data_IF_389008469440
#
_entry.id   IF_389008469440
#
_cell.length_a   1.000
_cell.length_b   1.000
_cell.length_c   1.000
_cell.angle_alpha   90.00
_cell.angle_beta   90.00
_cell.angle_gamma   90.00
#
_symmetry.space_group_name_H-M   'P 1'
#
loop_
_entity.id
_entity.type
_entity.pdbx_description
1 polymer ?
#
# COMPACT_ATOMS: atom_id res chain seq x y z
N UNK A 1 -33.79 15.67 78.46
CA UNK A 1 -35.15 14.83 77.56
C UNK A 1 -34.85 15.39 75.94
N UNK A 2 -35.10 14.74 75.18
CA UNK A 2 -35.26 15.13 73.58
C UNK A 2 -34.57 16.42 73.10
N UNK A 3 -33.89 16.33 71.84
CA UNK A 3 -33.83 15.61 70.76
C UNK A 3 -33.05 15.47 69.79
N UNK A 4 -32.50 14.70 69.31
CA UNK A 4 -31.66 14.11 67.98
C UNK A 4 -31.91 14.86 67.49
N UNK A 5 -31.55 15.62 66.37
CA UNK A 5 -32.04 16.24 65.42
C UNK A 5 -31.07 15.54 64.13
N UNK A 6 -31.40 14.47 63.56
CA UNK A 6 -31.05 13.97 62.55
C UNK A 6 -31.06 14.54 61.71
N UNK A 7 -29.97 15.23 60.75
CA UNK A 7 -29.38 15.85 59.64
C UNK A 7 -28.72 15.02 58.28
N UNK A 8 -29.68 14.32 58.00
CA UNK A 8 -29.60 13.66 56.43
C UNK A 8 -29.05 14.79 55.56
N UNK A 9 -27.94 14.73 55.32
CA UNK A 9 -26.50 15.20 54.52
C UNK A 9 -26.88 13.98 53.51
N UNK A 10 -27.95 14.82 52.48
CA UNK A 10 -27.81 14.78 50.88
C UNK A 10 -26.54 14.33 49.86
N UNK A 11 -27.39 13.11 49.76
CA UNK A 11 -27.02 12.47 48.39
C UNK A 11 -25.95 12.73 47.24
N UNK A 12 -24.70 12.76 47.52
CA UNK A 12 -23.86 13.17 46.74
C UNK A 12 -24.10 12.87 45.07
N UNK A 13 -24.49 13.46 44.04
CA UNK A 13 -24.68 13.45 42.59
C UNK A 13 -22.98 12.51 42.38
N UNK A 14 -23.60 11.53 41.84
CA UNK A 14 -22.31 11.02 41.26
C UNK A 14 -22.78 11.26 39.93
N UNK A 15 -21.48 12.08 39.63
CA UNK A 15 -21.05 12.62 37.77
C UNK A 15 -20.38 11.32 37.30
N UNK A 16 -20.99 10.35 36.61
CA UNK A 16 -20.21 9.56 35.50
C UNK A 16 -20.09 10.45 34.59
N UNK A 17 -19.32 11.34 34.54
CA UNK A 17 -18.75 11.44 33.10
C UNK A 17 -17.16 10.62 33.07
N UNK A 18 -17.51 9.33 32.58
CA UNK A 18 -16.64 8.90 32.05
C UNK A 18 -16.67 9.11 30.37
N UNK A 19 -16.21 10.62 30.09
CA UNK A 19 -15.44 10.77 28.90
C UNK A 19 -14.75 9.78 28.78
N UNK A 20 -14.61 8.00 28.01
CA UNK A 20 -13.80 7.38 28.06
C UNK A 20 -12.90 7.96 26.96
N UNK A 21 -12.22 8.67 27.07
CA UNK A 21 -10.87 8.74 25.68
C UNK A 21 -11.93 9.07 24.37
N UNK A 22 -11.84 9.95 23.74
CA UNK A 22 -11.96 10.19 22.33
C UNK A 22 -10.75 9.23 21.68
N UNK A 23 -11.71 8.26 21.18
CA UNK A 23 -10.77 7.88 20.04
C UNK A 23 -10.63 8.67 19.10
N UNK A 24 -9.56 9.49 19.14
CA UNK A 24 -9.06 10.65 17.83
C UNK A 24 -8.51 9.65 16.83
N UNK A 25 -9.21 9.49 15.55
CA UNK A 25 -8.60 8.67 14.59
C UNK A 25 -6.60 9.00 14.59
N UNK A 26 -6.21 7.93 15.01
CA UNK A 26 -4.44 8.37 15.14
C UNK A 26 -4.67 8.65 13.34
N UNK A 27 -3.90 9.56 13.21
CA UNK A 27 -3.85 10.12 11.83
C UNK A 27 -2.83 9.44 10.83
N UNK A 28 -3.47 8.90 10.09
CA UNK A 28 -2.94 7.40 9.28
C UNK A 28 -1.59 7.17 8.93
N UNK A 29 -0.86 6.25 10.06
CA UNK A 29 0.30 5.93 9.51
C UNK A 29 0.88 5.64 7.90
N UNK A 30 2.20 6.37 7.53
CA UNK A 30 2.49 6.19 6.64
C UNK A 30 2.56 5.28 5.23
N UNK A 31 1.72 4.25 5.94
CA UNK A 31 1.50 2.73 5.11
C UNK A 31 0.60 2.98 4.82
N UNK A 32 -0.60 3.28 5.60
CA UNK A 32 -1.95 3.79 5.35
C UNK A 32 -2.52 4.53 4.89
N UNK A 33 -1.98 5.84 4.89
CA UNK A 33 -1.75 7.28 3.38
C UNK A 33 -1.00 6.18 1.94
N UNK A 34 -0.65 5.39 2.48
CA UNK A 34 0.18 4.76 1.24
C UNK A 34 -0.69 4.12 0.66
N UNK A 35 -1.02 3.14 1.39
CA UNK A 35 -2.29 2.45 0.92
C UNK A 35 -3.60 2.76 0.40
N UNK A 36 -4.22 3.73 0.97
CA UNK A 36 -5.26 4.45 0.21
C UNK A 36 -4.91 5.02 -1.40
N UNK A 37 -3.62 5.32 -1.59
CA UNK A 37 -3.33 5.59 -2.31
C UNK A 37 -2.58 4.28 -3.92
N UNK A 38 -1.89 3.60 -3.30
CA UNK A 38 -1.60 2.23 -3.78
C UNK A 38 -2.65 1.27 -4.11
N UNK A 39 -3.91 1.38 -3.40
CA UNK A 39 -4.84 0.56 -3.31
C UNK A 39 -5.82 0.54 -4.86
N UNK A 40 -6.23 -0.66 -5.90
CA UNK A 40 -6.71 -0.61 -7.14
C UNK A 40 -6.02 -1.10 -8.30
N UNK A 41 -6.54 -0.61 -9.24
CA UNK A 41 -6.22 -1.05 -10.70
C UNK A 41 -5.14 -0.24 -11.07
N UNK A 42 -3.74 -0.85 -11.66
CA UNK A 42 -2.78 -0.15 -12.56
C UNK A 42 -2.63 -0.56 -13.62
N UNK A 43 -2.13 0.59 -14.77
CA UNK A 43 -1.74 -0.38 -16.04
C UNK A 43 -0.78 0.63 -17.12
N UNK A 44 -0.77 0.60 -18.60
CA UNK A 44 0.14 1.33 -19.21
C UNK A 44 -0.55 2.48 -19.85
N UNK A 45 -1.90 2.48 -19.55
CA UNK A 45 -2.68 3.62 -19.46
C UNK A 45 -2.38 4.66 -20.65
N UNK A 46 -2.51 3.80 -22.53
CA UNK A 46 -2.53 4.14 -23.71
C UNK A 46 -1.70 4.54 -24.05
N UNK A 47 -0.03 4.32 -23.39
CA UNK A 47 1.28 4.83 -23.21
C UNK A 47 1.13 5.91 -22.08
N UNK A 48 0.66 6.12 -21.44
CA UNK A 48 0.51 7.03 -20.43
C UNK A 48 1.86 6.40 -19.25
N UNK A 49 1.90 5.20 -19.04
CA UNK A 49 2.98 4.35 -18.60
C UNK A 49 3.82 3.67 -19.69
N UNK A 50 4.96 3.26 -18.75
CA UNK A 50 6.04 2.10 -19.17
C UNK A 50 6.63 1.47 -18.48
N UNK A 51 7.56 0.73 -19.43
CA UNK A 51 8.30 0.12 -18.45
C UNK A 51 9.58 -0.38 -19.40
N UNK A 52 10.32 0.00 -18.58
CA UNK A 52 11.87 0.27 -18.66
C UNK A 52 12.86 -0.95 -18.47
N UNK A 53 13.52 -1.20 -19.05
CA UNK A 53 15.08 -2.35 -18.08
C UNK A 53 16.40 -1.46 -18.58
N UNK A 54 16.95 -1.27 -17.85
CA UNK A 54 18.16 -0.43 -17.63
C UNK A 54 18.11 0.88 -18.43
N UNK A 55 17.00 1.23 -18.28
CA UNK A 55 16.71 2.97 -19.02
C UNK A 55 16.48 2.96 -20.50
N UNK A 56 16.19 1.28 -21.45
CA UNK A 56 15.54 0.65 -22.58
C UNK A 56 13.80 0.96 -22.34
N UNK A 57 12.93 1.45 -23.13
CA UNK A 57 11.78 1.07 -23.34
C UNK A 57 11.47 -0.40 -24.16
N UNK A 58 10.91 -1.41 -22.86
CA UNK A 58 10.43 -2.87 -22.97
C UNK A 58 8.83 -2.82 -23.39
N UNK A 59 8.21 -1.85 -23.23
CA UNK A 59 6.71 -1.76 -22.93
C UNK A 59 5.90 -2.72 -23.82
N UNK A 60 6.36 -2.72 -24.85
CA UNK A 60 5.86 -3.92 -26.36
C UNK A 60 5.86 -5.07 -25.93
N UNK A 61 6.89 -5.40 -24.94
CA UNK A 61 6.87 -6.73 -24.33
C UNK A 61 5.72 -7.18 -23.77
N UNK A 62 5.12 -6.32 -23.20
CA UNK A 62 3.94 -6.09 -22.06
C UNK A 62 2.98 -5.95 -22.05
N UNK A 63 2.05 -6.28 -23.50
CA UNK A 63 0.71 -5.73 -23.92
C UNK A 63 -0.25 -6.03 -23.16
N UNK A 64 -1.12 -4.79 -22.86
CA UNK A 64 -2.21 -5.21 -21.27
C UNK A 64 -1.35 -5.37 -20.32
N UNK A 65 -0.80 -5.46 -20.11
CA UNK A 65 0.09 -5.02 -18.73
C UNK A 65 -0.91 -4.82 -17.57
N UNK A 66 -1.48 -5.20 -16.68
CA UNK A 66 -2.13 -4.71 -15.30
C UNK A 66 -1.41 -5.16 -14.21
N UNK A 67 -1.47 -4.25 -13.46
CA UNK A 67 -0.80 -4.47 -11.83
C UNK A 67 -2.08 -3.61 -10.41
N UNK A 68 -2.33 -5.04 -9.77
CA UNK A 68 -3.96 -4.79 -8.65
C UNK A 68 -3.28 -4.53 -7.33
N UNK A 69 -3.36 -3.73 -6.59
CA UNK A 69 -2.85 -4.30 -5.02
C UNK A 69 -4.05 -4.07 -4.00
N UNK A 70 -4.61 -5.28 -3.60
CA UNK A 70 -5.68 -5.52 -2.33
C UNK A 70 -4.86 -4.98 -0.87
N UNK A 71 -5.71 -5.45 0.14
CA UNK A 71 -4.60 -5.50 1.09
C UNK A 71 -4.44 -6.72 1.60
N UNK A 72 -2.82 -6.63 1.45
CA UNK A 72 -2.07 -8.08 1.44
C UNK A 72 -2.12 -8.60 0.41
N UNK A 73 -3.00 -8.40 -0.29
CA UNK A 73 -2.87 -8.85 -1.79
C UNK A 73 -2.49 -8.28 -3.69
N UNK A 74 -1.88 -8.91 -4.12
CA UNK A 74 -1.42 -8.50 -5.39
C UNK A 74 -2.18 -9.54 -6.56
N UNK A 75 -2.44 -8.82 -7.64
CA UNK A 75 -2.60 -9.40 -9.30
C UNK A 75 -1.81 -8.89 -9.89
N UNK A 76 -1.44 -9.74 -11.27
CA UNK A 76 -1.05 -9.07 -12.46
C UNK A 76 -1.38 -9.75 -13.58
N UNK A 77 -1.57 -9.32 -14.46
CA UNK A 77 -1.93 -9.33 -16.23
C UNK A 77 -0.88 -8.80 -16.75
N UNK A 78 -0.12 -10.17 -18.23
CA UNK A 78 0.73 -9.86 -18.80
C UNK A 78 1.87 -9.67 -18.14
N UNK A 79 2.03 -10.13 -17.11
CA UNK A 79 3.34 -9.57 -16.19
C UNK A 79 4.78 -10.46 -16.61
N UNK A 80 4.24 -11.52 -17.64
CA UNK A 80 5.53 -12.46 -18.12
C UNK A 80 6.06 -13.08 -16.58
N UNK A 81 7.43 -13.08 -16.58
CA UNK A 81 8.26 -13.27 -15.74
C UNK A 81 8.38 -12.29 -14.83
N UNK A 82 8.08 -11.01 -14.67
CA UNK A 82 8.58 -10.10 -14.28
C UNK A 82 7.68 -10.14 -12.75
N UNK A 83 6.25 -10.88 -12.30
CA UNK A 83 5.51 -10.88 -11.39
C UNK A 83 4.80 -12.17 -11.53
N UNK A 84 4.50 -12.79 -10.84
CA UNK A 84 3.08 -13.64 -10.62
C UNK A 84 1.94 -13.29 -10.61
N UNK A 85 1.18 -14.02 -11.65
CA UNK A 85 -0.27 -13.67 -11.91
C UNK A 85 -0.98 -13.11 -10.49
N UNK A 86 -0.56 -14.17 -9.51
CA UNK A 86 -0.90 -13.17 -7.98
C UNK A 86 0.11 -13.35 -7.24
N UNK A 87 -0.36 -13.10 -6.19
CA UNK A 87 0.51 -13.51 -4.72
C UNK A 87 -0.17 -12.61 -3.55
N UNK A 88 0.51 -12.81 -2.51
CA UNK A 88 0.76 -11.38 -1.41
C UNK A 88 2.06 -10.92 -1.15
N UNK A 89 1.68 -9.47 -0.35
CA UNK A 89 2.58 -8.42 -0.63
C UNK A 89 2.52 -7.74 1.15
N UNK A 90 3.80 -7.06 1.27
CA UNK A 90 3.49 -6.48 1.87
C UNK A 90 4.69 -5.53 2.48
N UNK A 91 4.42 -4.04 3.33
CA UNK A 91 5.84 -3.29 3.31
C UNK A 91 6.91 -3.55 3.89
N UNK A 92 7.68 -2.91 3.21
CA UNK A 92 9.37 -3.72 3.46
C UNK A 92 9.89 -2.77 4.31
N UNK A 93 9.41 -1.11 4.67
CA UNK A 93 9.63 -0.44 5.76
C UNK A 93 8.49 0.28 6.21
N UNK A 94 8.87 1.16 7.37
CA UNK A 94 7.65 1.98 8.43
C UNK A 94 7.47 3.12 6.86
N UNK A 95 7.81 3.48 6.30
CA UNK A 95 7.79 5.03 5.49
C UNK A 95 7.46 4.59 4.70
N UNK A 96 6.58 3.10 4.15
CA UNK A 96 6.03 2.82 3.11
C UNK A 96 7.13 2.99 1.48
N UNK A 97 8.24 3.13 1.79
CA UNK A 97 9.24 3.28 0.23
C UNK A 97 9.41 2.09 0.02
N UNK A 98 8.91 1.04 0.28
CA UNK A 98 9.30 -0.63 -0.50
C UNK A 98 8.19 -1.36 -0.26
N UNK A 99 7.88 -2.33 -1.28
CA UNK A 99 6.96 -3.26 -0.94
C UNK A 99 7.81 -4.58 -1.48
N UNK A 100 7.17 -6.03 -0.62
CA UNK A 100 8.04 -7.33 -0.95
C UNK A 100 6.55 -7.83 -1.25
N UNK A 101 6.95 -8.58 -2.09
CA UNK A 101 6.13 -9.03 -2.78
C UNK A 101 6.41 -10.94 -2.30
N UNK A 102 5.15 -12.28 -2.38
CA UNK A 102 5.74 -13.13 -1.89
C UNK A 102 7.00 -14.15 -2.96
N UNK A 103 7.64 -13.77 -4.22
CA UNK A 103 8.35 -14.05 -4.84
C UNK A 103 9.72 -14.14 -4.20
N UNK A 104 9.91 -12.96 -3.13
CA UNK A 104 11.05 -12.31 -2.59
C UNK A 104 11.68 -11.28 -3.23
N UNK A 105 10.93 -10.16 -3.93
CA UNK A 105 11.18 -9.44 -4.86
C UNK A 105 11.15 -8.42 -4.14
N UNK A 106 11.98 -7.28 -3.60
CA UNK A 106 11.97 -5.82 -3.18
C UNK A 106 11.16 -5.12 -4.37
N UNK A 107 10.40 -4.17 -4.08
CA UNK A 107 10.07 -3.11 -4.99
C UNK A 107 10.37 -2.22 -4.22
N UNK A 108 10.99 -0.91 -4.67
CA UNK A 108 11.29 0.12 -4.43
C UNK A 108 10.45 1.59 -4.97
N UNK A 109 9.26 2.32 -3.86
CA UNK A 109 8.47 2.80 -4.78
C UNK A 109 9.76 4.47 -4.94
N UNK A 110 9.37 4.68 -6.15
CA UNK A 110 10.42 6.24 -6.61
C UNK A 110 9.17 7.34 -6.81
N UNK A 111 7.63 7.13 -7.18
CA UNK A 111 6.73 7.99 -7.52
C UNK A 111 5.13 6.84 -6.69
N UNK A 112 4.51 7.63 -5.98
CA UNK A 112 3.41 7.12 -5.68
C UNK A 112 2.25 8.35 -5.02
N UNK A 113 1.27 8.80 -5.76
CA UNK A 113 0.05 8.94 -6.32
C UNK A 113 -1.11 9.27 -6.36
N UNK A 114 -1.96 9.70 -6.56
CA UNK A 114 -3.50 9.01 -7.18
C UNK A 114 -3.32 8.33 -8.24
N UNK A 115 -2.76 9.04 -9.22
CA UNK A 115 -2.81 8.75 -10.64
C UNK A 115 -1.66 8.08 -11.45
N UNK A 116 -0.04 8.23 -10.38
CA UNK A 116 0.41 7.27 -11.34
C UNK A 116 1.15 6.71 -9.84
N UNK A 117 1.92 5.69 -10.44
CA UNK A 117 2.94 4.93 -9.42
C UNK A 117 3.79 4.03 -10.42
N UNK A 118 4.98 4.87 -9.55
CA UNK A 118 6.24 4.53 -10.60
C UNK A 118 7.11 3.77 -9.46
N UNK A 119 7.78 2.81 -10.15
CA UNK A 119 8.96 1.50 -8.89
C UNK A 119 10.07 1.12 -9.85
N UNK A 120 10.62 0.28 -8.66
CA UNK A 120 12.27 -0.22 -9.19
C UNK A 120 12.39 -1.39 -8.63
N UNK A 121 12.94 -2.30 -9.41
CA UNK A 121 13.37 -3.75 -8.75
C UNK A 121 14.51 -4.06 -10.05
N UNK A 122 14.87 -5.37 -9.16
CA UNK A 122 16.15 -5.68 -9.77
C UNK A 122 15.67 -7.10 -10.28
N UNK A 123 15.69 -7.76 -11.81
CA UNK A 123 15.37 -9.41 -11.83
C UNK A 123 16.25 -9.87 -12.54
N UNK A 124 16.56 -10.51 -12.32
CA UNK A 124 17.71 -12.02 -12.71
C UNK A 124 16.81 -13.04 -13.60
N UNK A 125 16.54 -12.43 -14.98
CA UNK A 125 16.04 -13.15 -15.99
C UNK A 125 17.01 -14.13 -16.39
N UNK A 126 16.04 -14.75 -17.21
CA UNK A 126 16.80 -16.51 -18.17
C UNK A 126 16.73 -16.39 -19.50
N UNK A 127 16.55 -15.35 -19.66
CA UNK A 127 16.76 -15.14 -21.52
C UNK A 127 15.18 -14.94 -22.34
N UNK A 128 14.30 -14.68 -21.98
CA UNK A 128 13.00 -14.02 -22.75
C UNK A 128 12.83 -12.62 -22.84
N UNK A 129 12.35 -12.41 -23.92
CA UNK A 129 12.21 -10.60 -24.43
C UNK A 129 10.97 -10.00 -23.54
N UNK A 130 10.24 -10.67 -22.57
CA UNK A 130 10.03 -10.06 -21.59
C UNK A 130 9.96 -10.91 -20.34
N UNK A 131 11.06 -10.34 -19.73
CA UNK A 131 11.70 -10.62 -18.48
C UNK A 131 13.32 -11.05 -18.41
N UNK A 132 13.73 -10.43 -19.71
CA UNK A 132 15.13 -10.31 -19.46
C UNK A 132 15.76 -9.25 -17.90
N UNK A 133 17.33 -10.33 -17.83
CA UNK A 133 17.56 -9.55 -16.80
C UNK A 133 18.23 -8.44 -16.51
N UNK A 134 18.03 -7.37 -15.52
CA UNK A 134 18.34 -5.94 -16.07
C UNK A 134 17.59 -5.26 -14.06
N UNK A 135 17.85 -3.92 -14.30
CA UNK A 135 16.80 -3.01 -13.43
C UNK A 135 15.69 -2.79 -13.69
N UNK A 136 14.48 -2.91 -13.62
CA UNK A 136 13.29 -2.45 -14.11
C UNK A 136 12.70 -1.42 -13.47
N UNK A 137 12.50 -0.29 -14.10
CA UNK A 137 11.53 0.67 -13.67
C UNK A 137 10.04 0.73 -14.56
N UNK A 138 9.45 0.34 -13.76
CA UNK A 138 7.49 -0.01 -13.99
C UNK A 138 7.07 1.97 -13.66
N UNK A 139 6.21 2.39 -14.82
CA UNK A 139 5.61 3.36 -14.30
C UNK A 139 3.84 3.09 -14.98
N UNK A 140 3.09 3.02 -14.09
CA UNK A 140 1.73 2.86 -13.93
C UNK A 140 0.90 4.06 -13.82
N UNK A 141 -0.31 3.98 -14.62
CA UNK A 141 -1.24 4.85 -13.85
C UNK A 141 -2.76 4.15 -13.99
N UNK A 142 -3.47 5.39 -13.11
CA UNK A 142 -4.82 5.32 -13.06
C UNK A 142 -5.77 5.46 -13.73
#
# INVERSE_FOLDING_TARGET
MKRISILIILAFVVVLSSCKDDDVPSAPNARERAFEVLGGDWNLGNGAGRIEVDGTDVSANYPGFTLSFTDGGYTTTNGADLFNASGTWQWGDEEARTIKVDDGKEVTISLLNANRFTFTFSHSGTNSAAGIAGNYTVSVVK
#
